data_IF_267776500343
#
_entry.id   IF_267776500343
#
_cell.length_a   1.000
_cell.length_b   1.000
_cell.length_c   1.000
_cell.angle_alpha   90.00
_cell.angle_beta   90.00
_cell.angle_gamma   90.00
#
_symmetry.space_group_name_H-M   'P 1'
#
loop_
_entity.id
_entity.type
_entity.pdbx_description
1 polymer ?
#
# COMPACT_ATOMS: atom_id res chain seq x y z
N UNK A 1 -42.90 -1.68 -36.97
CA UNK A 1 -42.89 -1.65 -35.57
C UNK A 1 -42.24 -2.34 -35.31
N UNK A 2 -42.16 -3.89 -35.38
CA UNK A 2 -41.54 -5.02 -34.98
C UNK A 2 -39.91 -5.10 -34.91
N UNK A 3 -39.38 -4.59 -36.19
CA UNK A 3 -38.03 -4.41 -36.50
C UNK A 3 -36.79 -3.13 -35.05
N UNK A 4 -38.11 -2.59 -34.75
CA UNK A 4 -37.73 -1.21 -33.68
C UNK A 4 -37.18 -2.07 -32.58
N UNK A 5 -38.31 -2.55 -32.13
CA UNK A 5 -37.95 -3.37 -30.71
C UNK A 5 -36.93 -4.53 -30.98
N UNK A 6 -36.53 -4.66 -32.12
CA UNK A 6 -35.72 -6.24 -31.81
C UNK A 6 -34.28 -5.09 -31.69
N UNK A 7 -34.14 -4.18 -32.38
CA UNK A 7 -32.97 -3.84 -32.29
C UNK A 7 -32.40 -2.85 -31.06
N UNK A 8 -33.28 -2.24 -30.40
CA UNK A 8 -33.43 -2.07 -29.13
C UNK A 8 -33.51 -3.05 -27.99
N UNK A 9 -33.85 -4.61 -28.17
CA UNK A 9 -33.42 -5.14 -27.17
C UNK A 9 -32.01 -5.49 -27.53
N UNK A 10 -31.48 -5.77 -28.43
CA UNK A 10 -30.04 -6.33 -29.04
C UNK A 10 -29.51 -5.25 -28.72
N UNK A 11 -28.90 -4.13 -28.24
CA UNK A 11 -28.36 -3.08 -28.04
C UNK A 11 -28.17 -3.04 -26.41
N UNK A 12 -29.71 -3.20 -25.48
CA UNK A 12 -29.79 -3.65 -23.92
C UNK A 12 -28.77 -5.16 -23.95
N UNK A 13 -28.65 -6.02 -24.51
CA UNK A 13 -27.87 -6.85 -24.30
C UNK A 13 -26.46 -6.63 -24.57
N UNK A 14 -26.17 -6.04 -25.57
CA UNK A 14 -24.98 -5.84 -26.02
C UNK A 14 -24.25 -4.41 -24.66
N UNK A 15 -25.12 -4.04 -23.89
CA UNK A 15 -24.28 -2.69 -22.92
C UNK A 15 -24.65 -3.62 -21.59
N UNK A 16 -25.18 -4.63 -20.95
CA UNK A 16 -25.28 -5.59 -20.20
C UNK A 16 -23.41 -6.42 -20.54
N UNK A 17 -23.66 -6.72 -21.58
CA UNK A 17 -22.13 -7.61 -21.52
C UNK A 17 -20.41 -6.59 -22.09
N UNK A 18 -20.81 -5.58 -21.95
CA UNK A 18 -20.02 -4.53 -21.04
C UNK A 18 -19.16 -4.93 -20.03
N UNK A 19 -18.86 -6.15 -19.62
CA UNK A 19 -17.62 -6.64 -18.67
C UNK A 19 -17.71 -5.46 -17.23
N UNK A 20 -18.65 -6.01 -16.48
CA UNK A 20 -17.95 -6.32 -15.15
C UNK A 20 -17.62 -7.87 -15.44
N UNK A 21 -16.31 -8.00 -15.74
CA UNK A 21 -15.79 -8.79 -15.64
C UNK A 21 -15.57 -8.97 -13.95
N UNK A 22 -15.87 -9.87 -13.02
CA UNK A 22 -15.53 -9.70 -12.47
C UNK A 22 -14.15 -11.14 -12.05
N UNK A 23 -12.78 -10.33 -11.87
CA UNK A 23 -11.61 -10.45 -12.19
C UNK A 23 -11.71 -11.65 -11.00
N UNK A 24 -11.87 -12.81 -11.87
CA UNK A 24 -11.84 -14.40 -10.95
C UNK A 24 -10.91 -14.36 -10.16
N UNK A 25 -9.31 -13.41 -10.26
CA UNK A 25 -8.45 -13.45 -9.31
C UNK A 25 -7.60 -12.10 -9.23
N UNK A 26 -7.24 -11.54 -8.35
CA UNK A 26 -6.52 -10.66 -8.08
C UNK A 26 -5.49 -10.97 -8.25
N UNK A 27 -4.65 -9.73 -9.26
CA UNK A 27 -3.44 -9.98 -10.21
C UNK A 27 -2.49 -9.98 -8.76
N UNK A 28 -2.28 -8.85 -8.20
CA UNK A 28 -1.60 -9.36 -6.82
C UNK A 28 -1.96 -10.34 -5.82
N UNK A 29 -0.30 -10.50 -5.49
CA UNK A 29 -0.54 -11.77 -4.50
C UNK A 29 -0.83 -11.58 -3.05
N UNK A 30 -1.66 -12.51 -2.60
CA UNK A 30 -2.11 -12.31 -1.07
C UNK A 30 -1.00 -11.89 -0.48
N UNK A 31 -1.08 -10.78 0.60
CA UNK A 31 -0.64 -9.93 1.43
C UNK A 31 -0.21 -11.32 2.66
N UNK A 32 -1.43 -12.15 2.83
CA UNK A 32 -1.17 -13.01 4.06
C UNK A 32 0.27 -13.91 3.75
N UNK A 33 0.43 -14.25 2.61
CA UNK A 33 1.45 -14.83 1.86
C UNK A 33 2.80 -14.35 1.83
N UNK A 34 2.96 -13.09 1.93
CA UNK A 34 4.32 -12.00 1.96
C UNK A 34 4.36 -11.98 3.71
N UNK A 35 3.39 -12.11 4.74
CA UNK A 35 3.11 -11.90 6.19
C UNK A 35 4.10 -13.36 6.51
N UNK A 36 4.69 -14.21 5.88
CA UNK A 36 5.52 -15.15 6.31
C UNK A 36 6.75 -15.05 7.12
N UNK A 37 7.30 -13.28 7.67
CA UNK A 37 8.06 -12.59 8.38
C UNK A 37 7.60 -12.26 9.87
N UNK A 38 6.05 -11.88 9.78
CA UNK A 38 5.67 -10.82 11.00
C UNK A 38 4.68 -11.83 11.80
N UNK A 39 3.83 -12.48 11.31
CA UNK A 39 3.24 -13.60 11.67
C UNK A 39 3.56 -14.23 13.11
N UNK A 40 4.71 -14.36 13.59
CA UNK A 40 5.11 -14.50 14.85
C UNK A 40 5.11 -13.33 16.01
N UNK A 41 4.85 -11.95 15.26
CA UNK A 41 4.42 -11.24 16.75
C UNK A 41 3.31 -10.60 16.97
N UNK A 42 2.59 -11.48 15.74
CA UNK A 42 1.15 -11.31 15.82
C UNK A 42 0.60 -12.10 16.87
N UNK A 43 0.51 -12.07 18.16
CA UNK A 43 -0.69 -13.08 18.98
C UNK A 43 -1.63 -12.46 18.99
N UNK A 44 -2.48 -12.14 17.96
CA UNK A 44 -3.72 -11.70 18.49
C UNK A 44 -4.74 -11.74 17.10
N UNK A 45 -5.30 -12.51 16.24
CA UNK A 45 -6.14 -12.55 14.91
C UNK A 45 -7.60 -11.11 15.47
N UNK A 46 -7.38 -11.06 16.24
CA UNK A 46 -9.15 -10.32 16.68
C UNK A 46 -8.78 -8.40 16.52
N UNK A 47 -7.35 -7.89 16.46
CA UNK A 47 -7.31 -7.02 16.80
C UNK A 47 -6.98 -6.18 15.17
N UNK A 48 -7.10 -7.41 14.02
CA UNK A 48 -6.41 -6.26 12.64
C UNK A 48 -7.63 -6.42 11.86
N UNK A 49 -8.06 -5.89 10.86
CA UNK A 49 -9.65 -5.99 10.27
C UNK A 49 -8.83 -6.11 8.31
N UNK A 50 -8.44 -6.76 8.14
CA UNK A 50 -7.90 -7.12 7.15
C UNK A 50 -9.50 -7.38 6.35
N UNK A 51 -9.88 -6.89 5.29
CA UNK A 51 -10.75 -7.33 4.36
C UNK A 51 -10.52 -7.38 2.74
N UNK A 52 -10.23 -8.21 1.78
CA UNK A 52 -11.12 -8.16 0.88
C UNK A 52 -12.19 -7.94 0.13
N UNK A 53 -12.50 -6.63 -0.55
CA UNK A 53 -13.89 -6.28 -1.11
C UNK A 53 -13.58 -6.39 -2.70
N UNK A 54 -15.05 -6.59 -3.94
CA UNK A 54 -15.39 -6.34 -4.80
C UNK A 54 -13.86 -5.51 -5.45
N UNK A 55 -13.68 -6.43 -6.74
CA UNK A 55 -12.86 -5.30 -7.46
C UNK A 55 -10.94 -5.61 -6.94
N UNK A 56 -11.18 -6.86 -6.05
CA UNK A 56 -9.18 -6.67 -5.29
C UNK A 56 -9.09 -5.53 -4.20
N UNK A 57 -10.27 -4.69 -3.51
CA UNK A 57 -9.98 -3.65 -2.88
C UNK A 57 -9.69 -4.09 -1.65
N UNK A 58 -8.49 -4.03 -1.24
CA UNK A 58 -7.77 -4.07 0.30
C UNK A 58 -7.80 -3.64 1.14
N UNK A 59 -8.18 -3.57 2.51
CA UNK A 59 -8.08 -2.85 3.21
C UNK A 59 -7.52 -3.50 4.76
N UNK A 60 -6.66 -2.81 5.27
CA UNK A 60 -6.08 -2.89 6.49
C UNK A 60 -6.39 -2.05 7.09
N UNK A 61 -7.02 -2.23 8.60
CA UNK A 61 -7.51 -0.84 9.58
C UNK A 61 -6.47 -1.59 10.53
N UNK A 62 -5.42 -0.57 10.95
CA UNK A 62 -4.40 -0.30 12.02
C UNK A 62 -4.49 0.56 12.77
N UNK A 63 -3.18 0.81 13.55
CA UNK A 63 -2.88 2.54 14.36
C UNK A 63 -1.52 2.83 13.81
N UNK A 64 -1.74 4.13 13.64
CA UNK A 64 -0.30 4.57 12.86
C UNK A 64 0.78 4.62 14.82
N UNK A 65 2.00 4.30 14.10
CA UNK A 65 3.18 4.46 15.18
C UNK A 65 4.64 3.84 14.51
N UNK A 66 5.39 3.76 15.77
CA UNK A 66 6.97 3.12 15.19
C UNK A 66 6.72 1.58 14.51
N UNK A 67 6.19 1.04 14.75
CA UNK A 67 5.97 -0.43 14.53
C UNK A 67 4.65 -0.38 13.25
N UNK A 68 4.09 0.60 12.53
CA UNK A 68 3.67 0.36 11.10
C UNK A 68 4.17 1.68 10.44
N UNK A 69 5.00 0.37 9.27
CA UNK A 69 5.44 1.30 8.24
C UNK A 69 5.91 0.00 7.21
N UNK A 70 6.37 0.67 5.56
CA UNK A 70 6.52 0.28 4.92
C UNK A 70 7.98 0.38 4.38
N UNK A 71 9.04 -0.90 4.33
CA UNK A 71 10.42 -1.00 3.99
C UNK A 71 10.75 -1.21 2.94
N UNK A 72 11.30 -0.98 1.92
CA UNK A 72 12.27 -1.38 0.85
C UNK A 72 13.51 -1.20 0.68
N UNK A 73 14.03 -1.05 -0.55
CA UNK A 73 15.47 -0.20 -0.90
C UNK A 73 15.52 0.62 -2.28
N UNK A 74 16.24 1.79 -2.45
CA UNK A 74 16.16 2.56 -3.08
C UNK A 74 16.24 2.23 -4.12
N UNK A 75 16.68 1.25 -4.96
CA UNK A 75 16.39 0.64 -6.32
C UNK A 75 15.35 0.19 -6.70
N UNK A 76 14.69 -0.07 -5.61
CA UNK A 76 13.43 -0.50 -5.84
C UNK A 76 12.01 0.60 -5.38
N UNK A 77 12.39 2.06 -5.55
CA UNK A 77 12.08 3.40 -5.49
C UNK A 77 12.02 4.37 -6.92
N UNK A 78 11.39 5.05 -7.08
CA UNK A 78 11.93 6.58 -7.96
C UNK A 78 12.45 7.76 -7.13
N UNK A 79 13.06 7.25 -5.52
CA UNK A 79 13.62 7.91 -4.90
C UNK A 79 15.21 8.42 -5.39
N UNK A 80 15.73 9.46 -5.61
CA UNK A 80 17.64 9.42 -5.61
C UNK A 80 17.70 9.61 -4.87
N UNK A 81 18.90 8.11 -4.10
CA UNK A 81 19.43 8.03 -2.84
C UNK A 81 20.11 8.93 -2.62
N UNK A 82 20.22 9.56 -1.25
CA UNK A 82 21.32 10.37 -0.84
C UNK A 82 22.77 10.25 -0.66
N UNK A 83 23.69 10.84 -0.63
CA UNK A 83 25.10 10.41 -1.13
C UNK A 83 25.77 9.76 0.50
N UNK A 84 25.25 10.33 1.33
CA UNK A 84 25.47 10.51 2.75
C UNK A 84 24.14 9.10 3.75
N UNK A 85 23.42 8.54 2.74
CA UNK A 85 22.89 7.42 2.78
C UNK A 85 23.92 5.90 3.43
N UNK A 86 23.81 5.68 5.02
CA UNK A 86 24.66 4.33 4.64
C UNK A 86 24.66 2.97 4.43
N UNK A 87 22.82 2.70 4.10
CA UNK A 87 22.77 1.42 3.60
C UNK A 87 21.39 1.92 2.52
N UNK A 88 21.48 0.71 1.49
CA UNK A 88 20.03 1.10 0.89
C UNK A 88 18.68 0.93 1.25
N UNK A 89 18.11 1.08 2.57
CA UNK A 89 16.89 0.75 2.78
C UNK A 89 16.69 1.98 3.12
N UNK A 90 15.00 2.22 2.88
CA UNK A 90 14.22 3.13 2.79
C UNK A 90 12.70 2.67 3.15
N UNK A 91 12.71 3.80 4.47
CA UNK A 91 11.24 3.46 5.23
C UNK A 91 10.23 3.94 4.79
N UNK A 92 9.13 3.81 4.88
CA UNK A 92 7.84 5.12 5.15
C UNK A 92 6.71 4.84 6.19
N UNK A 93 7.43 5.83 6.87
CA UNK A 93 6.84 5.33 8.52
C UNK A 93 5.22 6.04 8.46
N UNK A 94 4.17 5.15 9.31
CA UNK A 94 2.70 6.20 9.36
C UNK A 94 2.39 6.70 10.84
N UNK A 95 3.91 7.48 11.19
CA UNK A 95 4.59 7.98 12.22
C UNK A 95 6.08 8.42 12.24
N UNK A 96 6.08 9.94 12.57
CA UNK A 96 7.43 10.92 12.84
C UNK A 96 7.94 9.75 13.56
N UNK A 97 9.64 9.99 13.70
CA UNK A 97 10.12 9.59 15.18
C UNK A 97 10.16 9.89 16.15
N UNK A 98 10.15 10.82 16.08
CA UNK A 98 9.56 11.67 17.62
C UNK A 98 7.90 11.42 17.98
N UNK A 99 7.45 11.11 17.64
CA UNK A 99 6.09 11.14 17.74
C UNK A 99 5.01 9.90 18.48
N UNK A 100 4.71 9.67 19.33
CA UNK A 100 3.94 8.26 19.68
C UNK A 100 2.56 8.15 19.06
N UNK A 101 2.98 7.94 17.24
CA UNK A 101 0.93 8.49 16.95
C UNK A 101 0.19 7.32 17.21
N UNK A 102 -1.22 7.19 16.91
CA UNK A 102 -1.95 6.41 17.32
C UNK A 102 -3.23 6.25 16.84
N UNK A 103 -3.39 6.64 15.55
CA UNK A 103 -4.69 7.22 14.88
C UNK A 103 -4.78 5.77 14.32
N UNK A 104 -5.91 5.46 14.02
CA UNK A 104 -6.55 4.73 13.10
C UNK A 104 -6.90 4.85 11.76
N UNK A 105 -5.93 4.24 10.96
CA UNK A 105 -5.89 4.27 9.39
C UNK A 105 -6.52 3.09 8.73
N UNK A 106 -6.49 3.30 7.54
CA UNK A 106 -6.63 2.31 6.34
C UNK A 106 -5.67 2.24 5.87
N UNK A 107 -4.37 1.22 6.04
CA UNK A 107 -2.99 1.48 5.44
C UNK A 107 -2.96 1.40 3.96
N UNK A 108 -3.82 0.85 3.20
CA UNK A 108 -4.20 1.05 1.84
C UNK A 108 -4.32 2.11 0.95
N UNK A 109 -5.22 3.23 2.20
CA UNK A 109 -5.71 4.22 1.66
C UNK A 109 -4.82 5.62 1.96
N UNK A 110 -4.21 5.23 3.12
CA UNK A 110 -3.25 5.97 4.10
C UNK A 110 -1.74 6.02 3.01
N UNK A 111 -0.94 5.02 3.04
CA UNK A 111 0.02 5.00 2.12
C UNK A 111 -0.14 4.89 0.42
N UNK A 112 -1.42 5.09 -0.29
CA UNK A 112 -1.73 4.69 -1.23
C UNK A 112 -1.66 3.54 -2.24
N UNK A 113 -1.41 2.32 -1.26
CA UNK A 113 -1.22 1.16 -1.57
C UNK A 113 -1.41 0.49 -3.02
N UNK A 114 -1.57 0.51 -3.98
CA UNK A 114 -1.78 -0.06 -5.52
C UNK A 114 -1.37 -1.28 -5.85
N UNK A 115 -2.13 -1.68 -6.88
CA UNK A 115 -1.29 -3.32 -7.06
C UNK A 115 -1.12 -2.86 -9.30
N UNK A 116 -0.24 -3.13 -9.01
CA UNK A 116 0.12 -3.09 -11.18
C UNK A 116 1.34 -4.02 -10.44
N UNK A 117 1.02 -4.93 -12.49
CA UNK A 117 2.19 -5.81 -12.79
C UNK A 117 2.56 -7.22 -11.45
N UNK A 118 1.21 -7.68 -10.85
CA UNK A 118 1.33 -8.18 -9.73
C UNK A 118 2.39 -7.82 -8.80
N UNK A 119 2.61 -6.48 -8.38
CA UNK A 119 3.21 -5.96 -7.89
C UNK A 119 2.74 -4.91 -6.88
N UNK A 120 2.98 -4.80 -5.29
CA UNK A 120 2.38 -3.80 -4.68
C UNK A 120 3.29 -2.21 -4.72
N UNK A 121 2.77 -1.07 -4.87
CA UNK A 121 3.30 0.17 -4.91
C UNK A 121 2.35 0.81 -4.02
N UNK A 122 3.64 1.80 -3.37
CA UNK A 122 3.14 2.92 -2.84
C UNK A 122 3.10 3.78 -3.20
N UNK A 123 2.19 4.73 -3.57
CA UNK A 123 2.15 6.03 -4.26
C UNK A 123 1.71 7.33 -3.15
N UNK A 124 1.79 7.44 -1.65
CA UNK A 124 1.53 8.44 -1.16
C UNK A 124 2.30 8.77 0.23
N UNK A 125 3.00 9.15 0.35
CA UNK A 125 4.17 9.58 1.39
C UNK A 125 3.61 10.17 2.58
N UNK A 126 2.38 10.17 3.54
CA UNK A 126 2.14 11.06 3.95
C UNK A 126 2.99 12.03 5.21
N UNK A 127 4.00 10.72 5.83
CA UNK A 127 5.55 11.64 6.55
C UNK A 127 6.50 11.97 5.82
N UNK A 128 6.36 11.62 4.24
CA UNK A 128 7.89 11.54 3.92
C UNK A 128 8.13 10.03 4.02
N UNK A 129 9.74 10.18 3.93
CA UNK A 129 10.22 8.49 4.22
C UNK A 129 11.62 9.24 4.99
N UNK A 130 12.13 7.71 5.01
CA UNK A 130 13.71 7.93 6.19
C UNK A 130 14.41 7.06 5.51
N UNK A 131 15.94 7.73 5.55
CA UNK A 131 17.24 6.61 5.46
C UNK A 131 18.13 6.42 6.50
N UNK A 132 18.90 5.34 6.47
CA UNK A 132 19.87 5.11 7.91
C UNK A 132 20.90 5.92 7.37
N UNK A 133 21.70 6.92 8.03
CA UNK A 133 23.21 7.73 8.33
C UNK A 133 24.13 7.01 8.74
N UNK A 134 24.89 7.33 9.06
CA UNK A 134 26.77 6.62 9.38
C UNK A 134 26.86 7.69 11.16
N UNK A 135 26.17 8.97 11.23
CA UNK A 135 26.59 9.36 12.64
C UNK A 135 24.88 9.85 13.42
N UNK A 136 25.25 10.24 14.19
CA UNK A 136 23.89 10.65 14.84
C UNK A 136 23.05 11.93 13.77
N UNK A 137 21.81 11.83 13.66
CA UNK A 137 20.83 11.10 14.15
C UNK A 137 21.05 9.78 14.10
N UNK A 138 21.91 9.07 13.24
CA UNK A 138 21.61 7.82 12.84
C UNK A 138 20.45 7.33 11.79
N UNK A 139 19.47 8.02 11.46
CA UNK A 139 18.48 8.50 10.31
C UNK A 139 18.22 9.56 10.08
N UNK A 140 18.15 10.15 8.76
CA UNK A 140 17.54 10.86 8.46
C UNK A 140 16.03 10.77 7.31
N UNK A 141 15.36 12.25 7.62
CA UNK A 141 14.15 12.37 6.23
C UNK A 141 14.52 12.69 5.21
N UNK A 142 14.07 12.09 4.15
CA UNK A 142 13.82 11.70 2.92
C UNK A 142 12.41 12.67 2.21
N UNK A 143 12.07 13.78 1.60
CA UNK A 143 11.31 14.47 1.11
C UNK A 143 9.80 15.10 2.62
N UNK A 144 9.56 15.46 2.06
CA UNK A 144 8.33 16.20 2.97
C UNK A 144 6.97 15.14 3.20
N UNK A 145 5.87 15.57 3.82
CA UNK A 145 4.71 14.79 3.82
C UNK A 145 3.87 15.34 2.06
N UNK A 146 3.62 14.58 1.47
CA UNK A 146 3.03 14.46 0.16
C UNK A 146 4.27 15.28 -0.90
N UNK A 147 5.47 15.23 -0.80
CA UNK A 147 6.32 16.27 -1.62
C UNK A 147 6.03 14.72 -2.90
N UNK A 148 6.65 13.56 -2.46
CA UNK A 148 6.89 12.97 -3.37
C UNK A 148 5.68 11.78 -3.47
N UNK A 149 4.56 12.43 -3.51
CA UNK A 149 3.24 11.38 -3.74
C UNK A 149 3.34 11.30 -5.36
N UNK A 150 2.45 10.46 -6.04
CA UNK A 150 2.61 9.63 -7.29
C UNK A 150 3.39 8.95 -7.85
N UNK A 151 4.90 9.43 -7.00
CA UNK A 151 5.92 8.11 -7.46
C UNK A 151 5.97 6.95 -6.77
N UNK A 152 6.57 6.19 -7.49
CA UNK A 152 5.62 4.47 -7.45
C UNK A 152 7.30 3.73 -6.40
N UNK A 153 6.94 3.34 -5.11
CA UNK A 153 7.98 2.92 -4.39
C UNK A 153 7.44 1.45 -4.26
N UNK A 154 8.46 0.13 -4.38
CA UNK A 154 7.62 -1.28 -3.95
C UNK A 154 7.61 -1.33 -2.40
N UNK A 155 6.56 -1.96 -2.17
CA UNK A 155 5.62 -2.17 -1.00
C UNK A 155 6.49 -3.68 -0.75
N UNK A 156 7.81 -3.45 -0.69
CA UNK A 156 8.48 -4.77 -0.12
C UNK A 156 8.24 -5.64 1.35
N UNK A 157 8.13 -5.00 2.42
CA UNK A 157 7.74 -5.40 3.70
C UNK A 157 6.39 -4.31 4.00
N UNK A 158 5.51 -4.77 4.72
CA UNK A 158 4.65 -3.84 5.20
C UNK A 158 4.36 -4.88 6.55
N UNK A 159 5.09 -3.48 7.73
CA UNK A 159 4.54 -3.82 8.78
C UNK A 159 3.15 -2.78 9.95
N UNK A 160 2.84 -3.36 10.35
CA UNK A 160 1.61 -2.59 11.17
C UNK A 160 1.17 -2.95 12.46
N UNK A 161 1.15 -2.05 13.76
CA UNK A 161 0.41 -2.14 14.78
C UNK A 161 -1.03 -2.60 14.65
N UNK A 162 -1.36 -3.49 15.21
CA UNK A 162 -3.03 -4.14 15.69
C UNK A 162 -3.75 -2.64 16.48
N UNK A 163 -4.98 -3.09 16.73
CA UNK A 163 -5.95 -1.89 16.96
C UNK A 163 -5.64 -1.92 18.59
#
# INVERSE_FOLDING_TARGET
>A
MKLLLSLSVIYSVFIISLEASCQDSCPCPDLSTRLYGIIQLVSEPNNTIYSEGPGCVRNITCRTGQGTYISTSFDRTEFKKPEDASSNGVYIESAPADQTSSSVINLFTYFGIVCENNQWYVTKYPNGWTYDIKTEPYQKKGGSSGEDDGTKTVAEYILWQVL
#
